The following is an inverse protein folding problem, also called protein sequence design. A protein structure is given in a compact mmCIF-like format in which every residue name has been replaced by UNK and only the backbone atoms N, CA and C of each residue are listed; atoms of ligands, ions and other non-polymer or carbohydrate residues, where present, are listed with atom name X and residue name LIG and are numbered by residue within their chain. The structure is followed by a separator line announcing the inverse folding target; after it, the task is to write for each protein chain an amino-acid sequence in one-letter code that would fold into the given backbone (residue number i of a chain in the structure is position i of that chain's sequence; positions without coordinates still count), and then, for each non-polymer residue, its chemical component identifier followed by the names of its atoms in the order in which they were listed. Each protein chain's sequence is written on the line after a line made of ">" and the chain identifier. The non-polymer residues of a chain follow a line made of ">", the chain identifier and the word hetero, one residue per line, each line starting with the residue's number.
data_IF_879645379550
#
_entry.id   IF_879645379550
#
_cell.length_a   1.000
_cell.length_b   1.000
_cell.length_c   1.000
_cell.angle_alpha   90.00
_cell.angle_beta   90.00
_cell.angle_gamma   90.00
#
_symmetry.space_group_name_H-M   'P 1'
#
loop_
_entity.id
_entity.type
_entity.pdbx_description
1 polymer ?
#
# COMPACT_ATOMS: atom_id res chain seq x y z
N UNK A 1 -10.55 -6.61 19.54
CA UNK A 1 -8.91 -7.06 19.25
C UNK A 1 -8.27 -6.26 20.15
N UNK A 2 -7.00 -6.64 20.61
CA UNK A 2 -6.37 -6.15 21.26
C UNK A 2 -5.31 -5.92 20.37
N UNK A 3 -5.42 -4.52 20.34
CA UNK A 3 -4.47 -3.34 19.34
C UNK A 3 -3.12 -3.27 20.13
N UNK A 4 -2.31 -3.50 19.27
CA UNK A 4 -0.87 -2.72 19.80
C UNK A 4 -0.18 -1.93 18.68
N UNK A 5 -0.58 -0.52 19.52
CA UNK A 5 -0.26 0.74 19.04
C UNK A 5 1.03 0.90 18.12
N UNK A 6 2.20 -0.06 18.34
CA UNK A 6 3.18 0.38 17.99
C UNK A 6 3.62 -0.69 16.99
N UNK A 7 3.22 -2.14 16.31
CA UNK A 7 3.70 -2.89 15.42
C UNK A 7 3.08 -2.13 14.24
N UNK A 8 4.01 -2.94 13.06
CA UNK A 8 4.17 -3.21 12.00
C UNK A 8 2.46 -3.81 11.34
N UNK A 9 2.08 -2.69 10.93
CA UNK A 9 0.68 -3.45 10.32
C UNK A 9 0.59 -3.49 8.59
N UNK A 10 0.04 -4.40 7.88
CA UNK A 10 -0.06 -4.86 6.62
C UNK A 10 -1.64 -4.67 6.06
N UNK A 11 -1.74 -4.21 5.00
CA UNK A 11 -2.64 -4.34 4.38
C UNK A 11 -2.85 -4.47 2.94
N UNK A 12 -3.94 -5.02 2.39
CA UNK A 12 -4.16 -6.13 0.61
C UNK A 12 -5.49 -5.42 0.26
N UNK A 13 -5.45 -4.09 0.16
CA UNK A 13 -6.62 -3.51 -0.24
C UNK A 13 -6.91 -3.07 -1.79
N UNK A 14 -5.57 -3.00 -2.24
CA UNK A 14 -5.88 -2.51 -3.70
C UNK A 14 -5.66 -2.88 -5.03
N UNK A 15 -5.40 -2.79 -6.02
CA UNK A 15 -5.07 -3.42 -7.10
C UNK A 15 -4.28 -2.26 -7.76
N UNK A 16 -3.40 -2.94 -8.75
CA UNK A 16 -2.91 -2.32 -9.59
C UNK A 16 -3.48 -1.40 -10.71
N UNK A 17 -3.10 -0.25 -11.65
CA UNK A 17 -3.77 -0.35 -12.71
C UNK A 17 -3.08 -0.88 -13.70
N UNK A 18 -3.50 -0.57 -14.88
CA UNK A 18 -3.04 -1.51 -15.94
C UNK A 18 -1.52 -0.63 -15.96
N UNK A 19 -0.24 -1.87 -16.16
CA UNK A 19 0.90 -0.39 -16.90
C UNK A 19 1.32 -0.60 -17.98
N UNK A 20 1.89 0.59 -18.24
CA UNK A 20 2.49 1.62 -19.23
C UNK A 20 3.79 1.45 -19.42
N UNK A 21 4.45 1.26 -20.56
CA UNK A 21 5.34 1.85 -21.38
C UNK A 21 5.70 2.86 -22.02
N UNK A 22 6.40 3.53 -21.89
CA UNK A 22 6.91 5.17 -22.24
C UNK A 22 8.25 5.02 -22.30
N UNK A 23 8.79 5.95 -23.42
CA UNK A 23 10.31 5.99 -23.43
C UNK A 23 11.11 5.20 -22.90
N UNK A 24 10.83 4.05 -23.24
CA UNK A 24 11.67 3.29 -22.38
C UNK A 24 11.64 2.59 -21.01
N UNK A 25 10.88 3.42 -20.36
CA UNK A 25 10.41 3.01 -18.98
C UNK A 25 9.16 2.32 -18.74
N UNK A 26 9.86 1.20 -17.75
CA UNK A 26 8.15 0.85 -17.44
C UNK A 26 7.89 1.09 -16.36
N UNK A 27 6.56 1.61 -16.25
CA UNK A 27 5.54 2.48 -15.15
C UNK A 27 4.43 1.49 -14.66
N UNK A 28 4.68 1.48 -13.29
CA UNK A 28 3.53 0.63 -12.53
C UNK A 28 2.40 1.95 -11.99
N UNK A 29 1.67 1.67 -11.58
CA UNK A 29 0.48 2.83 -10.86
C UNK A 29 -0.31 2.13 -9.97
N UNK A 30 -0.68 2.18 -9.00
CA UNK A 30 -1.70 2.03 -7.99
C UNK A 30 -2.59 2.56 -7.17
N UNK A 31 -3.45 2.33 -6.36
CA UNK A 31 -3.97 3.04 -5.24
C UNK A 31 -3.72 2.24 -4.22
N UNK A 32 -2.36 2.09 -3.24
CA UNK A 32 -2.81 1.22 -2.01
C UNK A 32 -3.50 1.84 -1.01
N UNK A 33 -3.45 2.85 -0.67
CA UNK A 33 -4.52 3.36 0.46
C UNK A 33 -5.76 4.17 -0.29
N UNK A 34 -6.79 3.63 0.11
CA UNK A 34 -8.08 4.36 -0.22
C UNK A 34 -8.58 4.61 1.33
N UNK A 35 -9.12 6.29 0.74
CA UNK A 35 -9.74 6.75 1.97
C UNK A 35 -11.49 6.20 2.34
N UNK A 36 -11.69 6.03 3.56
CA UNK A 36 -13.37 6.05 3.76
C UNK A 36 -14.19 5.23 3.27
N UNK A 37 -13.33 4.02 2.88
CA UNK A 37 -14.30 2.79 2.59
C UNK A 37 -13.79 1.75 3.86
N UNK A 38 -14.47 1.29 3.99
CA UNK A 38 -14.91 0.45 5.27
C UNK A 38 -14.18 -1.21 4.41
N UNK A 39 -13.44 -1.95 4.50
CA UNK A 39 -13.05 -3.19 4.19
C UNK A 39 -13.23 -4.39 5.30
N UNK A 40 -13.24 -5.70 5.37
CA UNK A 40 -13.35 -6.49 5.98
C UNK A 40 -12.00 -6.72 6.05
N UNK A 41 -11.18 -6.65 7.09
CA UNK A 41 -9.85 -6.69 7.86
C UNK A 41 -9.98 -8.83 7.93
N UNK A 42 -10.68 -8.70 9.51
CA UNK A 42 -11.19 -10.32 9.32
C UNK A 42 -12.26 -10.37 10.04
N UNK A 43 -12.64 -12.48 9.82
CA UNK A 43 -13.86 -12.77 9.90
C UNK A 43 -13.18 -13.59 11.37
N UNK A 44 -14.56 -13.45 12.50
CA UNK A 44 -14.08 -14.31 13.38
C UNK A 44 -15.16 -14.88 14.33
N UNK A 45 -15.29 -16.10 13.83
CA UNK A 45 -16.91 -16.96 14.60
C UNK A 45 -18.30 -16.60 14.01
N UNK A 46 -18.23 -15.99 12.43
CA UNK A 46 -18.95 -15.58 11.86
C UNK A 46 -19.32 -13.89 11.39
N UNK A 47 -18.43 -13.30 12.60
CA UNK A 47 -18.41 -12.28 12.99
C UNK A 47 -17.45 -10.92 12.20
N UNK A 48 -17.76 -10.38 11.31
CA UNK A 48 -16.63 -9.51 10.54
C UNK A 48 -16.29 -8.25 10.99
N UNK A 49 -15.36 -8.51 11.10
CA UNK A 49 -13.96 -6.91 11.33
C UNK A 49 -13.91 -5.96 10.38
N UNK A 50 -14.36 -5.00 10.25
CA UNK A 50 -14.08 -3.95 9.35
C UNK A 50 -12.97 -2.42 10.06
N UNK A 51 -12.34 -2.19 9.00
CA UNK A 51 -11.35 -0.91 8.75
C UNK A 51 -11.80 0.33 7.96
N UNK A 52 -11.99 1.18 8.37
CA UNK A 52 -11.48 2.74 7.81
C UNK A 52 -10.33 3.24 7.88
N UNK A 53 -9.64 3.80 6.75
CA UNK A 53 -8.45 4.50 6.70
C UNK A 53 -9.16 6.36 6.44
N UNK A 54 -8.91 6.87 7.66
CA UNK A 54 -9.99 8.23 7.57
C UNK A 54 -9.22 9.23 6.34
N UNK A 55 -9.84 10.12 5.39
CA UNK A 55 -9.12 11.10 4.56
C UNK A 55 -8.28 12.11 5.59
N UNK A 56 -7.07 12.70 5.95
CA UNK A 56 -6.34 12.78 6.62
C UNK A 56 -5.35 12.10 7.34
N UNK A 57 -5.13 10.70 7.45
CA UNK A 57 -4.94 9.51 8.07
C UNK A 57 -2.65 9.97 7.64
N UNK A 58 -2.75 10.29 6.27
CA UNK A 58 -1.64 10.71 5.98
C UNK A 58 -1.06 12.17 6.17
N UNK A 59 -1.93 12.89 7.25
CA UNK A 59 -1.50 14.13 6.74
C UNK A 59 -0.08 14.73 7.29
N UNK A 60 -0.15 13.68 8.44
CA UNK A 60 1.65 13.63 9.52
C UNK A 60 2.41 12.96 9.66
N UNK A 61 2.27 12.13 8.46
CA UNK A 61 2.90 10.51 8.30
C UNK A 61 4.39 10.71 7.78
N UNK A 62 4.97 9.78 8.64
CA UNK A 62 6.43 9.96 7.69
C UNK A 62 5.95 9.40 6.74
N UNK A 63 6.42 9.55 5.12
CA UNK A 63 6.30 9.31 3.88
C UNK A 63 8.23 9.80 3.19
N UNK A 64 8.79 10.01 3.99
CA UNK A 64 9.95 10.60 3.83
C UNK A 64 10.75 9.49 2.64
N UNK A 65 10.87 8.41 2.64
CA UNK A 65 11.42 7.10 2.28
C UNK A 65 10.47 5.82 2.41
N UNK A 66 9.76 5.59 1.62
CA UNK A 66 8.81 4.37 1.15
C UNK A 66 9.03 3.52 0.38
N UNK A 67 9.38 2.40 -0.18
CA UNK A 67 9.89 1.64 -1.24
C UNK A 67 8.70 0.75 -2.02
N UNK A 68 9.02 0.65 -3.15
CA UNK A 68 8.00 -0.32 -3.76
C UNK A 68 8.91 -2.05 -3.89
N UNK A 69 8.40 -2.41 -2.83
CA UNK A 69 8.96 -4.07 -2.99
C UNK A 69 7.98 -4.80 -3.54
N UNK A 70 8.51 -6.28 -3.32
CA UNK A 70 7.66 -7.43 -3.72
C UNK A 70 7.31 -8.62 -2.23
N UNK A 71 6.01 -8.83 -2.24
CA UNK A 71 5.78 -9.91 -1.05
C UNK A 71 6.00 -9.16 0.36
N UNK A 72 6.31 -7.92 0.29
CA UNK A 72 6.59 -7.07 1.64
C UNK A 72 8.63 -7.39 1.82
N UNK A 73 9.13 -7.84 0.94
CA UNK A 73 10.67 -8.30 0.90
C UNK A 73 10.77 -9.73 1.05
N UNK A 74 9.71 -10.39 2.10
CA UNK A 74 9.96 -11.76 2.43
C UNK A 74 10.43 -12.69 1.94
N UNK A 75 10.40 -13.03 0.37
CA UNK A 75 11.72 -13.84 -0.17
C UNK A 75 12.12 -12.99 -1.65
N UNK A 76 12.07 -11.99 -1.94
CA UNK A 76 12.35 -11.17 -2.54
C UNK A 76 12.98 -9.55 -2.10
N UNK A 77 14.29 -9.56 -1.52
CA UNK A 77 14.82 -8.38 -1.25
C UNK A 77 15.09 -7.24 -1.81
N UNK A 78 14.76 -7.32 -3.34
CA UNK A 78 14.56 -6.21 -4.08
C UNK A 78 13.79 -4.90 -4.07
N UNK A 79 14.46 -3.75 -4.40
CA UNK A 79 13.64 -2.27 -4.04
C UNK A 79 13.23 -2.26 -5.63
N UNK A 80 12.14 -2.21 -6.10
CA UNK A 80 11.08 -1.72 -7.26
C UNK A 80 11.41 -0.56 -7.80
N UNK A 81 11.31 0.71 -6.52
CA UNK A 81 11.51 1.95 -6.85
C UNK A 81 11.10 2.54 -5.24
N UNK A 82 11.73 3.97 -5.40
CA UNK A 82 11.92 4.33 -4.01
C UNK A 82 11.70 5.90 -3.99
N UNK A 83 10.96 6.20 -2.89
CA UNK A 83 10.60 7.74 -2.71
C UNK A 83 11.55 8.75 -2.43
N UNK A 84 13.08 8.07 -2.04
CA UNK A 84 14.08 8.93 -1.99
C UNK A 84 15.20 9.03 -3.05
N UNK A 85 15.10 8.31 -3.79
CA UNK A 85 15.56 8.79 -5.51
C UNK A 85 14.91 8.51 -6.87
N UNK A 86 13.65 9.31 -6.31
CA UNK A 86 12.63 9.89 -7.14
C UNK A 86 12.33 8.34 -8.28
N UNK A 87 12.66 7.24 -7.82
CA UNK A 87 11.88 6.11 -8.75
C UNK A 87 10.40 5.60 -8.18
N UNK A 88 9.78 6.21 -6.71
CA UNK A 88 8.71 6.04 -6.61
C UNK A 88 7.87 7.60 -6.43
N UNK A 89 7.20 7.53 -7.10
CA UNK A 89 6.44 9.36 -6.59
C UNK A 89 5.08 8.82 -6.17
N UNK A 90 3.95 9.63 -5.09
CA UNK A 90 2.95 9.83 -5.07
C UNK A 90 2.72 10.73 -4.80
N UNK A 91 0.99 10.91 -5.14
CA UNK A 91 0.56 11.98 -4.87
C UNK A 91 -1.13 11.65 -3.81
N UNK A 92 -1.44 12.14 -2.64
CA UNK A 92 -2.52 12.29 -1.83
C UNK A 92 -3.73 12.84 -2.50
N UNK A 93 -4.32 12.57 -2.79
CA UNK A 93 -5.72 12.60 -3.58
C UNK A 93 -7.34 12.90 -2.44
N UNK A 94 -8.25 13.33 -2.86
CA UNK A 94 -9.34 13.29 -1.92
C UNK A 94 -10.09 11.70 -1.66
N UNK A 95 -9.36 10.53 -2.64
CA UNK A 95 -9.73 8.97 -3.01
C UNK A 95 -8.98 8.19 -1.64
N UNK A 96 -7.41 8.90 -2.18
CA UNK A 96 -6.31 7.98 -1.09
C UNK A 96 -5.28 8.69 -1.72
N UNK A 97 -4.38 7.70 -1.61
CA UNK A 97 -2.65 7.84 -2.23
C UNK A 97 -2.82 7.31 -2.76
N UNK A 98 -2.23 7.75 -4.13
CA UNK A 98 -2.01 7.36 -5.68
C UNK A 98 -0.26 7.22 -5.60
N UNK A 99 0.23 6.33 -6.05
CA UNK A 99 1.99 5.69 -6.17
C UNK A 99 2.03 5.89 -7.59
N UNK A 100 2.88 6.14 -8.14
CA UNK A 100 3.93 5.77 -9.64
C UNK A 100 5.39 5.26 -9.44
N UNK A 101 5.60 3.73 -9.83
CA UNK A 101 6.83 3.78 -9.57
C UNK A 101 7.61 3.68 -11.18
N UNK A 102 8.57 3.53 -11.13
CA UNK A 102 9.47 3.82 -12.19
C UNK A 102 10.39 2.55 -12.13
N UNK A 103 10.51 1.45 -13.06
CA UNK A 103 11.14 0.19 -12.84
C UNK A 103 11.94 0.37 -13.71
N UNK A 104 13.42 -0.20 -13.45
CA UNK A 104 14.02 -0.20 -14.65
C UNK A 104 14.51 -1.41 -15.50
N UNK A 105 14.36 -0.78 -17.05
CA UNK A 105 14.42 -2.28 -17.78
C UNK A 105 15.33 -3.21 -18.27
N UNK A 106 16.43 -2.38 -17.31
CA UNK A 106 18.02 -3.09 -17.93
C UNK A 106 18.15 -4.48 -16.44
N UNK A 107 17.12 -4.21 -15.87
CA UNK A 107 16.84 -5.25 -14.75
C UNK A 107 15.50 -6.06 -15.16
N UNK A 108 16.16 -7.35 -15.05
CA UNK A 108 15.58 -8.55 -15.19
C UNK A 108 14.56 -9.11 -14.34
N UNK A 109 14.45 -8.36 -12.86
CA UNK A 109 13.70 -8.86 -11.95
C UNK A 109 12.21 -7.64 -12.21
N UNK A 110 12.88 -6.54 -12.41
CA UNK A 110 11.63 -5.36 -12.55
C UNK A 110 10.69 -5.61 -13.71
N UNK A 111 11.30 -5.99 -14.93
CA UNK A 111 10.81 -6.91 -16.11
C UNK A 111 10.03 -8.00 -15.83
N UNK A 112 10.33 -8.51 -15.03
CA UNK A 112 9.12 -9.81 -14.59
C UNK A 112 8.23 -9.40 -13.71
N UNK A 113 8.47 -8.27 -12.81
CA UNK A 113 7.15 -7.98 -11.79
C UNK A 113 6.28 -7.03 -12.87
N UNK A 114 6.94 -6.35 -13.71
CA UNK A 114 6.10 -5.54 -14.65
C UNK A 114 5.29 -6.39 -15.68
N UNK A 115 5.67 -7.34 -15.70
CA UNK A 115 4.72 -8.59 -16.56
C UNK A 115 3.87 -9.94 -15.95
N UNK A 116 4.30 -9.66 -14.17
CA UNK A 116 3.19 -10.16 -14.07
C UNK A 116 2.30 -9.29 -13.42
N UNK A 117 2.37 -8.11 -13.01
CA UNK A 117 0.86 -7.21 -13.10
C UNK A 117 0.57 -6.73 -14.76
N UNK A 118 1.58 -6.50 -15.90
CA UNK A 118 0.23 -6.67 -17.14
C UNK A 118 0.00 -8.10 -17.30
N UNK A 119 0.12 -9.15 -17.04
CA UNK A 119 -0.96 -10.55 -17.03
C UNK A 119 -1.59 -10.55 -16.26
N UNK A 120 -1.69 -9.49 -14.88
CA UNK A 120 -2.75 -9.76 -13.93
C UNK A 120 -2.19 -11.20 -13.39
N UNK A 121 -0.99 -11.76 -12.97
CA UNK A 121 -0.25 -12.73 -11.96
C UNK A 121 -0.15 -12.40 -10.65
N UNK A 122 -0.06 -10.76 -10.81
CA UNK A 122 -0.07 -10.27 -9.43
C UNK A 122 -0.61 -9.01 -10.04
N UNK A 123 -1.83 -9.01 -9.24
CA UNK A 123 -3.01 -7.80 -9.32
C UNK A 123 -3.37 -6.82 -8.34
N UNK A 124 -2.98 -7.15 -7.17
CA UNK A 124 -3.24 -6.40 -5.83
C UNK A 124 -1.99 -6.03 -5.20
N UNK A 125 -2.13 -5.04 -4.21
CA UNK A 125 -1.31 -4.13 -3.72
C UNK A 125 -1.79 -4.05 -2.24
N UNK A 126 -0.64 -4.10 -1.64
CA UNK A 126 -0.35 -4.24 0.14
C UNK A 126 0.45 -3.21 0.06
N UNK A 127 -0.11 -2.75 2.04
CA UNK A 127 1.07 -1.77 2.03
C UNK A 127 1.46 -1.66 3.50
N UNK A 128 2.17 -1.98 4.33
CA UNK A 128 2.72 -1.71 5.86
C UNK A 128 3.29 -0.08 6.20
N UNK A 129 2.87 -0.41 7.15
CA UNK A 129 2.37 1.10 8.47
C UNK A 129 2.37 0.43 9.96
N UNK A 130 2.69 1.54 10.41
CA UNK A 130 2.42 1.79 11.78
C UNK A 130 1.62 3.30 12.39
N UNK A 131 0.18 2.84 12.79
CA UNK A 131 -0.49 3.87 12.94
C UNK A 131 -0.30 4.91 14.48
N UNK A 132 -0.54 5.59 14.74
CA UNK A 132 -0.55 6.70 15.52
C UNK A 132 -1.85 6.83 16.37
N UNK A 133 -2.88 7.05 15.76
CA UNK A 133 -4.13 7.29 16.51
C UNK A 133 -5.19 6.63 15.60
N UNK A 134 -6.21 5.91 16.23
CA UNK A 134 -7.28 5.22 15.84
C UNK A 134 -8.24 5.26 16.66
N UNK A 135 -9.62 4.38 16.19
CA UNK A 135 -10.66 4.51 17.31
C UNK A 135 -11.45 3.66 16.70
N UNK A 136 -11.70 2.85 17.57
CA UNK A 136 -12.86 1.48 17.57
C UNK A 136 -14.38 1.43 17.72
N UNK A 137 -15.20 1.18 16.75
CA UNK A 137 -16.46 1.62 17.47
C UNK A 137 -17.36 0.05 17.36
N UNK A 138 -17.67 -0.24 18.12
CA UNK A 138 -17.87 -1.86 18.82
C UNK A 138 -19.28 -2.10 18.55
N UNK A 139 -19.99 -1.12 18.40
CA UNK A 139 -21.38 -1.22 17.83
C UNK A 139 -21.26 -2.25 16.13
N UNK A 140 -20.81 -1.64 15.39
CA UNK A 140 -20.66 -1.58 13.91
C UNK A 140 -19.25 -2.31 13.60
N UNK A 141 -18.09 -2.62 15.15
CA UNK A 141 -17.23 -3.35 14.71
C UNK A 141 -16.12 -3.47 13.94
N UNK A 142 -15.91 -1.84 13.83
CA UNK A 142 -14.94 -0.80 12.86
C UNK A 142 -13.84 -0.46 13.64
N UNK A 143 -12.65 -0.49 13.15
CA UNK A 143 -11.59 0.03 13.37
C UNK A 143 -11.51 1.57 12.60
N UNK A 144 -11.37 2.88 13.19
CA UNK A 144 -10.74 3.70 12.18
C UNK A 144 -9.53 4.35 12.39
N UNK A 145 -8.80 4.11 11.30
CA UNK A 145 -7.50 4.51 11.22
C UNK A 145 -7.39 5.93 10.99
N UNK A 146 -7.47 7.36 11.82
CA UNK A 146 -7.24 8.14 12.25
C UNK A 146 -5.94 8.96 11.48
N UNK A 147 -4.94 8.16 12.18
CA UNK A 147 -3.71 8.69 12.03
C UNK A 147 -2.47 7.68 11.95
N UNK A 148 -1.76 7.51 10.75
CA UNK A 148 -0.81 7.00 10.27
C UNK A 148 0.54 7.52 10.67
N UNK A 149 1.44 6.42 11.41
CA UNK A 149 2.71 7.48 11.77
C UNK A 149 4.02 7.53 10.82
N UNK A 150 3.91 6.05 10.11
CA UNK A 150 5.09 5.80 8.90
C UNK A 150 4.06 4.86 8.12
N UNK A 151 4.97 5.09 7.04
CA UNK A 151 4.36 3.94 5.43
C UNK A 151 5.58 3.78 5.74
N UNK A 152 5.85 2.09 5.36
CA UNK A 152 7.28 1.76 4.94
C UNK A 152 7.28 1.44 3.53
N UNK A 153 6.06 0.10 2.97
CA UNK A 153 6.39 0.16 1.72
C UNK A 153 5.20 -0.40 1.27
N UNK A 154 5.36 0.01 -0.12
CA UNK A 154 3.95 -0.66 -1.22
C UNK A 154 4.16 -1.59 -1.73
N UNK A 155 3.30 -2.40 -1.54
CA UNK A 155 4.09 -4.25 -2.39
C UNK A 155 3.45 -4.76 -2.72
N UNK A 156 4.01 -5.36 -3.95
CA UNK A 156 3.19 -6.21 -5.08
C UNK A 156 2.85 -8.18 -4.95
#
# INVERSE_FOLDING_TARGET
>A
MPYKPKEREYRNLASFDTPTSDNDELIVRGMPIVFNVPTVICEFDGVEYKEVIASGALDDCDMSDFILNRNHGANDATVYARTRNDSLTYQIVPQGLKIEGHLDKEDERHCNLYRDIEKKRVDKMSFSFVVREDSYDSETRTRTILKIKKLYDVSA
#
